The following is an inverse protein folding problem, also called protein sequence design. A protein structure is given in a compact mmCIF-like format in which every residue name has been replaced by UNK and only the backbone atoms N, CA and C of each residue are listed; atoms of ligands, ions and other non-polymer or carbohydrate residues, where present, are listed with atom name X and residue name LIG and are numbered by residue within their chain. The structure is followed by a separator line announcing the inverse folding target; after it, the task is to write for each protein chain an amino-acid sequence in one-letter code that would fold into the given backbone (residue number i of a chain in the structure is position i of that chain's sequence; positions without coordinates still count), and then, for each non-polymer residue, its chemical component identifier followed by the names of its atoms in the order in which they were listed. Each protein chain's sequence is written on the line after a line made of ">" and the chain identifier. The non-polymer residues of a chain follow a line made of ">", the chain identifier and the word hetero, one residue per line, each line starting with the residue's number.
data_IF_577717877201
#
_entry.id   IF_577717877201
#
_cell.length_a   1.000
_cell.length_b   1.000
_cell.length_c   1.000
_cell.angle_alpha   90.00
_cell.angle_beta   90.00
_cell.angle_gamma   90.00
#
_symmetry.space_group_name_H-M   'P 1'
#
loop_
_entity.id
_entity.type
_entity.pdbx_description
1 polymer ?
#
# COMPACT_ATOMS: atom_id res chain seq x y z
N UNK A 1 -2.08 -5.00 -21.80
CA UNK A 1 -0.95 -4.57 -20.55
C UNK A 1 -1.21 -5.90 -19.67
N UNK A 2 -0.13 -5.43 -18.48
CA UNK A 2 -0.43 -6.58 -17.70
C UNK A 2 -0.26 -5.28 -16.27
N UNK A 3 -1.21 -5.62 -15.54
CA UNK A 3 -1.27 -4.45 -14.69
C UNK A 3 -1.47 -5.53 -13.49
N UNK A 4 -0.77 -5.03 -11.83
CA UNK A 4 -0.96 -5.46 -10.76
C UNK A 4 -1.37 -4.05 -9.41
N UNK A 5 -2.43 -4.87 -9.05
CA UNK A 5 -3.08 -3.86 -7.88
C UNK A 5 -2.31 -4.90 -6.47
N UNK A 6 -2.24 -3.70 -5.54
CA UNK A 6 -1.83 -3.97 -4.27
C UNK A 6 -2.67 -3.68 -3.24
N UNK A 7 -3.36 -4.06 -2.38
CA UNK A 7 -4.19 -3.97 -1.45
C UNK A 7 -4.39 -5.22 -0.09
N UNK A 8 -4.47 -4.78 1.08
CA UNK A 8 -4.43 -6.10 1.90
C UNK A 8 -6.17 -6.03 1.78
N UNK A 9 -6.80 -5.38 1.59
CA UNK A 9 -8.42 -5.62 1.57
C UNK A 9 -8.73 -5.69 -0.38
N UNK A 10 -10.02 -6.13 -0.26
CA UNK A 10 -10.21 -7.06 -1.91
C UNK A 10 -11.55 -6.17 -1.80
N UNK A 11 -11.84 -5.23 -2.71
CA UNK A 11 -11.58 -4.89 -3.86
C UNK A 11 -10.87 -3.33 -3.44
N UNK A 12 -11.20 -2.48 -2.24
CA UNK A 12 -11.04 -1.31 -2.33
C UNK A 12 -11.43 -0.57 -2.63
N UNK A 13 -10.38 0.69 -2.50
CA UNK A 13 -10.63 1.89 -3.51
C UNK A 13 -10.06 1.31 -5.18
N UNK A 14 -9.97 0.22 -5.36
CA UNK A 14 -9.69 -0.11 -6.60
C UNK A 14 -10.38 -0.71 -7.73
N UNK A 15 -11.91 -0.76 -6.77
CA UNK A 15 -12.90 -1.49 -7.63
C UNK A 15 -13.01 -1.51 -8.73
N UNK A 16 -13.42 0.20 -8.91
CA UNK A 16 -14.08 0.70 -10.14
C UNK A 16 -12.89 0.66 -11.37
N UNK A 17 -11.57 1.09 -11.28
CA UNK A 17 -10.78 1.24 -12.20
C UNK A 17 -10.06 -0.91 -12.60
N UNK A 18 -10.02 -1.51 -11.79
CA UNK A 18 -9.81 -2.82 -11.82
C UNK A 18 -10.56 -3.49 -12.56
N UNK A 19 -11.76 -3.10 -12.52
CA UNK A 19 -12.86 -3.70 -13.11
C UNK A 19 -13.52 -3.17 -14.56
N UNK A 20 -13.03 -1.56 -14.68
CA UNK A 20 -12.73 -1.23 -16.26
C UNK A 20 -11.46 -1.63 -16.94
N UNK A 21 -10.57 -1.97 -16.31
CA UNK A 21 -9.41 -2.34 -17.13
C UNK A 21 -9.51 -3.84 -17.23
N UNK A 22 -10.22 -4.46 -16.86
CA UNK A 22 -10.45 -6.18 -17.20
C UNK A 22 -11.46 -6.37 -18.01
N UNK A 23 -12.25 -5.02 -18.71
CA UNK A 23 -12.81 -5.07 -19.40
C UNK A 23 -12.44 -5.09 -20.84
N UNK A 24 -11.78 -4.90 -20.94
CA UNK A 24 -10.25 -5.22 -22.01
C UNK A 24 -9.65 -6.37 -22.28
N UNK A 25 -9.61 -7.48 -23.03
CA UNK A 25 -9.57 -8.68 -23.11
C UNK A 25 -7.92 -8.67 -23.21
N UNK A 26 -7.11 -7.46 -23.94
CA UNK A 26 -5.68 -7.64 -24.07
C UNK A 26 -4.99 -7.30 -22.63
N UNK A 27 -6.26 -7.00 -21.65
CA UNK A 27 -5.11 -6.90 -20.34
C UNK A 27 -5.14 -8.33 -19.53
N UNK A 28 -4.01 -7.88 -18.82
CA UNK A 28 -4.25 -8.95 -17.58
C UNK A 28 -4.07 -8.77 -16.61
N UNK A 29 -5.31 -8.61 -15.48
CA UNK A 29 -5.04 -7.85 -14.74
C UNK A 29 -5.21 -8.78 -13.37
N UNK A 30 -4.11 -8.43 -12.51
CA UNK A 30 -3.74 -8.92 -10.93
C UNK A 30 -3.95 -8.03 -9.91
N UNK A 31 -4.69 -9.00 -9.06
CA UNK A 31 -5.05 -7.77 -7.69
C UNK A 31 -4.59 -9.21 -6.18
N UNK A 32 -3.22 -8.50 -5.94
CA UNK A 32 -2.24 -8.47 -4.18
C UNK A 32 -3.14 -8.47 -3.50
N UNK A 33 -3.27 -8.89 -2.43
CA UNK A 33 -4.49 -9.08 -1.23
C UNK A 33 -4.44 -10.41 -0.30
N UNK A 34 -4.34 -9.92 0.59
CA UNK A 34 -4.60 -11.02 2.12
C UNK A 34 -5.87 -11.14 2.40
N UNK A 35 -7.23 -10.54 1.48
CA UNK A 35 -8.51 -10.67 1.59
C UNK A 35 -8.75 -11.97 0.62
N UNK A 36 -9.53 -13.21 1.27
CA UNK A 36 -10.21 -14.36 0.56
C UNK A 36 -11.33 -13.99 -0.46
N UNK A 37 -12.46 -13.57 0.20
CA UNK A 37 -13.65 -13.75 -0.17
C UNK A 37 -14.05 -12.43 -1.22
N UNK A 38 -14.74 -12.45 -2.06
CA UNK A 38 -14.84 -11.59 -3.16
C UNK A 38 -14.42 -11.72 -4.46
N UNK A 39 -15.20 -11.82 -5.51
CA UNK A 39 -13.96 -11.75 -6.61
C UNK A 39 -15.03 -10.65 -7.55
N UNK A 40 -13.35 -10.32 -8.48
CA UNK A 40 -14.17 -9.21 -9.79
C UNK A 40 -13.73 -10.15 -11.08
N UNK A 41 -14.91 -9.86 -11.72
CA UNK A 41 -14.71 -10.63 -13.49
C UNK A 41 -13.51 -9.99 -14.15
N UNK A 42 -13.02 -10.96 -14.58
CA UNK A 42 -11.42 -10.50 -15.71
C UNK A 42 -10.60 -10.20 -14.40
N UNK A 43 -10.61 -10.25 -13.21
CA UNK A 43 -9.30 -9.71 -12.12
C UNK A 43 -8.37 -11.37 -11.29
N UNK A 44 -7.81 -11.31 -11.78
CA UNK A 44 -7.00 -12.51 -11.12
C UNK A 44 -6.76 -12.05 -9.72
N UNK A 45 -7.37 -12.59 -8.59
CA UNK A 45 -6.50 -12.52 -7.53
C UNK A 45 -5.33 -13.39 -7.04
N UNK A 46 -4.26 -12.68 -6.51
CA UNK A 46 -3.16 -13.16 -5.79
C UNK A 46 -2.91 -12.76 -4.66
N UNK A 47 -2.12 -13.54 -3.85
CA UNK A 47 -2.68 -13.83 -2.14
C UNK A 47 -1.28 -13.44 -1.71
N UNK A 48 -1.19 -12.83 -0.69
CA UNK A 48 0.18 -12.64 -0.12
C UNK A 48 0.03 -12.70 1.68
N UNK A 49 1.18 -13.12 2.50
CA UNK A 49 0.68 -13.43 3.91
C UNK A 49 1.99 -13.08 4.45
N UNK A 50 2.50 -12.09 5.71
CA UNK A 50 2.87 -12.19 6.30
C UNK A 50 3.66 -13.77 7.25
N UNK A 51 4.82 -13.86 7.06
CA UNK A 51 5.57 -15.14 7.85
C UNK A 51 5.17 -14.84 9.24
N UNK A 52 4.96 -13.39 9.84
CA UNK A 52 5.45 -13.56 11.09
C UNK A 52 4.43 -11.78 11.35
N UNK A 53 3.98 -11.71 12.40
CA UNK A 53 3.55 -10.37 12.91
C UNK A 53 4.70 -9.51 13.56
N UNK A 54 4.39 -8.22 14.07
CA UNK A 54 5.98 -7.28 14.83
C UNK A 54 5.39 -7.78 16.52
N UNK A 55 6.54 -8.21 16.91
CA UNK A 55 6.49 -8.55 18.31
C UNK A 55 5.69 -7.36 19.28
N UNK A 56 5.50 -8.25 20.32
CA UNK A 56 5.25 -6.85 21.18
C UNK A 56 6.28 -6.20 22.04
N UNK A 57 7.71 -6.62 21.78
CA UNK A 57 8.66 -6.00 22.46
C UNK A 57 9.34 -5.06 21.28
N UNK A 58 8.64 -4.99 20.04
CA UNK A 58 9.17 -4.11 19.33
C UNK A 58 8.34 -2.48 20.07
N UNK A 59 9.69 -1.47 19.70
CA UNK A 59 8.99 -0.46 20.21
C UNK A 59 8.14 -0.04 19.76
N UNK A 60 7.07 0.48 20.39
CA UNK A 60 6.00 1.43 19.43
C UNK A 60 5.37 1.69 18.70
N UNK A 61 6.87 3.21 18.49
CA UNK A 61 6.23 3.65 17.43
C UNK A 61 6.80 3.74 16.38
N UNK A 62 8.00 2.08 15.85
CA UNK A 62 8.31 1.19 14.78
C UNK A 62 7.90 0.02 14.46
N UNK A 63 6.75 -0.33 15.43
CA UNK A 63 6.12 -1.23 15.48
C UNK A 63 4.84 -1.47 13.98
N UNK A 64 4.52 -0.18 13.45
CA UNK A 64 3.36 0.25 12.67
C UNK A 64 4.78 -0.26 11.03
N UNK A 65 6.22 0.47 11.41
CA UNK A 65 6.51 0.18 10.55
C UNK A 65 7.29 -1.23 10.11
N UNK A 66 7.45 -2.26 10.74
CA UNK A 66 7.81 -3.20 11.38
C UNK A 66 6.58 -4.45 10.49
N UNK A 67 5.18 -3.92 10.61
CA UNK A 67 4.46 -4.58 10.00
C UNK A 67 4.27 -4.30 8.55
N UNK A 68 4.42 -3.14 8.11
CA UNK A 68 4.62 -2.60 6.52
C UNK A 68 6.00 -3.41 5.96
N UNK A 69 6.99 -3.42 7.18
CA UNK A 69 8.38 -4.26 6.37
C UNK A 69 7.65 -5.72 5.85
N UNK A 70 6.81 -5.95 7.07
CA UNK A 70 6.73 -7.58 6.91
C UNK A 70 5.45 -7.74 5.86
N UNK A 71 4.67 -7.42 5.46
CA UNK A 71 3.78 -7.16 4.70
C UNK A 71 4.38 -6.66 3.11
N UNK A 72 5.14 -5.65 2.99
CA UNK A 72 6.27 -5.45 1.39
C UNK A 72 7.02 -6.75 1.45
N UNK A 73 7.16 -7.79 2.87
CA UNK A 73 8.34 -8.97 1.83
C UNK A 73 7.30 -9.89 1.77
N UNK A 74 6.12 -9.86 2.31
CA UNK A 74 5.28 -10.67 1.59
C UNK A 74 4.80 -10.88 0.15
N UNK A 75 4.78 -9.66 -0.09
CA UNK A 75 4.14 -9.16 -1.58
C UNK A 75 5.30 -9.57 -2.46
N UNK A 76 6.55 -9.32 -1.93
CA UNK A 76 7.84 -9.50 -2.94
C UNK A 76 8.00 -11.03 -2.98
N UNK A 77 7.52 -11.88 -2.08
CA UNK A 77 7.65 -13.04 -2.03
C UNK A 77 6.25 -13.61 -3.35
N UNK A 78 5.10 -12.85 -3.40
CA UNK A 78 4.41 -13.70 -4.34
C UNK A 78 4.90 -12.60 -5.59
N UNK A 79 5.21 -11.84 -5.73
CA UNK A 79 5.92 -11.02 -6.99
C UNK A 79 6.50 -12.22 -7.50
N UNK A 80 7.64 -12.32 -6.79
CA UNK A 80 8.78 -14.05 -7.30
C UNK A 80 8.04 -15.27 -7.56
N UNK A 81 6.37 -15.24 -7.26
CA UNK A 81 5.81 -16.52 -8.19
C UNK A 81 5.13 -15.83 -8.89
N UNK A 82 5.03 -14.58 -9.15
CA UNK A 82 4.17 -14.35 -10.22
C UNK A 82 5.21 -13.82 -11.75
N UNK A 83 6.58 -13.77 -11.31
CA UNK A 83 7.81 -13.57 -12.04
C UNK A 83 8.04 -14.71 -12.73
N UNK A 84 8.18 -16.04 -11.88
CA UNK A 84 8.31 -17.19 -12.10
C UNK A 84 7.44 -17.97 -13.08
N UNK A 85 6.35 -17.45 -12.99
CA UNK A 85 4.99 -18.09 -14.09
C UNK A 85 4.93 -17.05 -14.87
N UNK A 86 6.11 -16.04 -15.19
CA UNK A 86 5.95 -15.35 -16.88
C UNK A 86 5.35 -14.14 -16.55
N UNK A 87 4.44 -13.43 -14.89
CA UNK A 87 4.16 -12.18 -15.18
C UNK A 87 5.08 -11.16 -14.75
N UNK A 88 5.23 -10.23 -15.59
CA UNK A 88 5.68 -8.85 -15.40
C UNK A 88 5.02 -7.81 -15.37
N UNK A 89 4.66 -7.13 -14.42
CA UNK A 89 3.82 -6.18 -15.09
C UNK A 89 4.52 -5.18 -15.64
N UNK A 90 3.71 -4.04 -16.55
CA UNK A 90 3.61 -2.49 -16.82
C UNK A 90 3.60 -2.06 -16.07
N UNK A 91 2.37 -1.90 -15.22
CA UNK A 91 1.90 -1.06 -13.89
C UNK A 91 1.65 -2.05 -12.90
N UNK A 92 2.31 -1.25 -11.80
CA UNK A 92 1.84 -1.38 -10.10
C UNK A 92 1.35 -0.42 -10.54
N UNK A 93 0.16 -0.31 -9.24
CA UNK A 93 -0.68 0.64 -8.78
C UNK A 93 -1.27 0.15 -6.93
N UNK A 94 -0.48 0.33 -6.27
CA UNK A 94 -0.78 0.25 -4.69
C UNK A 94 -1.03 1.35 -3.46
N UNK A 95 -1.80 0.53 -2.77
CA UNK A 95 -2.29 1.50 -1.69
C UNK A 95 -0.79 1.95 -0.75
N UNK A 96 -0.34 3.06 -0.32
CA UNK A 96 0.68 3.52 0.42
C UNK A 96 0.33 3.85 2.05
N UNK A 97 1.50 3.32 2.58
CA UNK A 97 1.92 3.56 3.87
C UNK A 97 1.56 2.15 4.59
N UNK A 98 1.11 0.71 4.12
CA UNK A 98 0.74 -0.73 4.80
C UNK A 98 1.67 -1.08 4.28
N UNK A 99 2.14 -1.36 3.43
CA UNK A 99 3.54 -2.10 2.99
C UNK A 99 3.75 -2.47 1.76
N UNK A 100 2.40 -2.92 1.03
CA UNK A 100 2.86 -3.93 -0.06
C UNK A 100 3.64 -3.15 -1.07
N UNK A 101 3.25 -1.86 -1.55
CA UNK A 101 4.19 -1.16 -2.35
C UNK A 101 5.77 -1.36 -2.09
N UNK A 102 6.23 -1.24 -0.57
CA UNK A 102 7.65 -1.14 -0.05
C UNK A 102 8.33 -1.49 -0.94
N UNK A 103 8.58 -2.75 -1.63
CA UNK A 103 9.68 -3.29 -2.47
C UNK A 103 9.43 -3.62 -3.83
N UNK A 104 8.28 -2.49 -4.24
CA UNK A 104 8.39 -3.19 -5.90
C UNK A 104 9.29 -2.73 -6.87
N UNK A 105 9.60 -1.78 -6.52
CA UNK A 105 11.31 -1.56 -7.80
C UNK A 105 12.40 -2.59 -7.30
N UNK A 106 12.17 -3.13 -6.39
CA UNK A 106 13.43 -4.47 -6.23
C UNK A 106 13.39 -5.54 -7.14
N UNK A 107 11.51 -5.90 -7.49
CA UNK A 107 11.54 -7.01 -8.23
C UNK A 107 11.04 -6.83 -9.78
N UNK A 108 10.60 -5.58 -9.41
CA UNK A 108 9.98 -5.02 -10.93
C UNK A 108 10.61 -3.53 -11.42
N UNK A 109 11.99 -3.65 -11.52
CA UNK A 109 12.20 -1.82 -11.89
C UNK A 109 11.82 -1.15 -12.65
N UNK A 110 11.40 -1.84 -14.25
CA UNK A 110 10.85 -1.50 -15.58
C UNK A 110 9.52 -1.07 -14.81
N UNK A 111 8.75 -1.73 -14.25
CA UNK A 111 7.30 -1.92 -13.93
C UNK A 111 7.02 -0.41 -13.42
N UNK A 112 6.12 0.56 -14.00
CA UNK A 112 5.52 1.61 -13.38
C UNK A 112 5.09 1.62 -12.26
N UNK A 113 5.44 2.23 -11.19
CA UNK A 113 4.73 2.00 -9.60
C UNK A 113 4.06 3.20 -9.76
N UNK A 114 2.53 3.62 -9.45
CA UNK A 114 1.21 4.05 -8.69
C UNK A 114 1.36 3.90 -7.17
N UNK A 115 1.30 4.92 -6.56
CA UNK A 115 0.70 4.81 -5.59
C UNK A 115 -0.55 5.30 -5.17
N UNK A 116 -1.27 5.33 -4.41
CA UNK A 116 -2.18 5.92 -3.94
C UNK A 116 -1.97 6.35 -2.35
N UNK A 117 -2.19 7.68 -2.22
CA UNK A 117 -1.98 8.14 -0.59
C UNK A 117 -3.06 8.56 -0.61
N UNK A 118 -3.62 7.89 0.55
CA UNK A 118 -4.95 8.40 0.92
C UNK A 118 -4.82 9.33 2.52
N UNK A 119 -3.75 9.23 3.06
CA UNK A 119 -3.10 9.71 4.39
C UNK A 119 -2.01 10.34 4.73
N UNK A 120 -1.33 11.24 4.90
CA UNK A 120 -0.32 11.41 5.83
C UNK A 120 -0.41 12.11 7.21
N UNK A 121 -0.22 11.27 8.31
CA UNK A 121 -0.32 11.55 9.28
C UNK A 121 0.28 12.77 10.04
N UNK A 122 -0.35 13.94 10.74
CA UNK A 122 0.27 15.07 11.27
C UNK A 122 -0.42 14.96 12.61
N UNK A 123 0.36 15.34 13.41
CA UNK A 123 -0.12 15.50 14.93
C UNK A 123 -1.06 16.62 15.56
N UNK A 124 -0.45 17.67 14.49
CA UNK A 124 -1.90 18.64 14.84
C UNK A 124 -2.38 19.32 13.32
N UNK A 125 -3.73 19.57 13.23
CA UNK A 125 -4.25 20.10 12.19
C UNK A 125 -4.78 19.29 11.17
N UNK A 126 -5.14 18.21 11.80
CA UNK A 126 -5.57 17.42 10.97
C UNK A 126 -6.45 16.26 11.91
N UNK A 127 -6.23 14.69 11.82
CA UNK A 127 -7.16 13.78 12.93
C UNK A 127 -6.72 13.66 14.37
N UNK A 128 -5.55 13.54 14.93
CA UNK A 128 -5.23 13.17 15.55
C UNK A 128 -5.88 14.35 17.02
N UNK A 129 -5.48 15.38 16.55
CA UNK A 129 -6.07 16.67 17.44
C UNK A 129 -7.45 16.93 17.97
N UNK A 130 -8.47 16.39 17.37
CA UNK A 130 -10.20 16.90 17.34
C UNK A 130 -10.84 17.06 17.89
N UNK A 131 -10.13 16.20 19.19
CA UNK A 131 -10.94 15.85 20.18
C UNK A 131 -10.33 16.60 21.75
N UNK A 132 -11.07 17.87 22.20
CA UNK A 132 -9.99 18.34 23.15
C UNK A 132 -10.43 17.40 24.56
N UNK A 133 -11.29 16.47 24.81
CA UNK A 133 -11.28 15.88 26.03
C UNK A 133 -9.63 14.23 25.81
N UNK A 134 -9.44 14.05 24.45
CA UNK A 134 -7.93 13.10 23.97
C UNK A 134 -6.51 14.23 23.63
N UNK A 135 -6.12 15.36 24.75
CA UNK A 135 -5.13 15.60 24.59
C UNK A 135 -3.85 14.70 24.10
N UNK A 136 -3.36 15.31 22.89
CA UNK A 136 -2.12 14.65 22.65
C UNK A 136 -0.80 14.83 23.41
N UNK A 137 0.14 13.59 23.90
CA UNK A 137 1.05 13.58 24.76
C UNK A 137 1.94 13.59 23.96
N UNK A 138 3.41 13.93 24.35
CA UNK A 138 4.40 14.61 23.23
C UNK A 138 5.16 13.34 22.70
N UNK A 139 4.75 11.91 23.59
CA UNK A 139 5.26 10.75 23.21
C UNK A 139 4.27 10.16 21.82
N UNK A 140 2.89 10.63 21.71
CA UNK A 140 1.79 10.95 20.74
C UNK A 140 2.46 11.40 19.65
N UNK A 141 3.02 12.58 19.55
CA UNK A 141 3.02 13.40 18.81
C UNK A 141 4.53 12.72 18.13
N UNK A 142 5.54 12.43 18.53
CA UNK A 142 6.61 11.89 17.59
C UNK A 142 6.21 10.24 17.20
N UNK A 143 5.62 9.42 17.99
CA UNK A 143 4.72 8.33 17.31
C UNK A 143 4.41 8.15 15.95
N UNK A 144 3.58 9.48 15.99
CA UNK A 144 2.01 9.79 14.76
C UNK A 144 3.49 10.22 13.58
N UNK A 145 4.41 10.78 14.31
CA UNK A 145 5.37 11.29 12.93
C UNK A 145 6.19 10.06 12.41
N UNK A 146 6.32 8.87 12.92
CA UNK A 146 6.98 7.74 12.79
C UNK A 146 6.48 6.84 12.20
N UNK A 147 4.66 6.73 12.22
CA UNK A 147 3.86 6.15 11.03
C UNK A 147 3.70 6.94 9.83
N UNK A 148 4.68 7.79 9.50
CA UNK A 148 5.14 8.19 7.89
C UNK A 148 5.92 7.79 7.05
N UNK A 149 7.12 6.77 7.89
CA UNK A 149 8.06 6.25 7.64
C UNK A 149 7.72 5.30 6.39
N UNK A 150 6.75 4.25 5.97
CA UNK A 150 6.68 3.73 5.18
C UNK A 150 6.00 4.49 3.71
N UNK A 151 4.88 5.37 4.28
CA UNK A 151 4.72 6.60 2.77
C UNK A 151 5.40 7.25 2.37
N UNK A 152 6.39 7.62 3.46
CA UNK A 152 7.19 8.57 2.89
C UNK A 152 8.53 7.62 2.02
N UNK A 153 8.39 6.67 2.36
CA UNK A 153 9.54 5.33 1.27
C UNK A 153 9.12 5.58 0.02
N UNK A 154 7.26 5.32 -0.01
CA UNK A 154 6.36 5.05 -1.01
C UNK A 154 6.71 5.99 -2.00
N UNK A 155 6.79 7.67 -1.39
CA UNK A 155 6.87 8.87 -1.54
C UNK A 155 8.36 9.25 -2.92
N UNK A 156 8.92 8.44 -1.97
CA UNK A 156 10.42 8.51 -2.72
C UNK A 156 10.63 7.30 -4.23
N UNK A 157 9.74 6.09 -4.08
CA UNK A 157 9.84 5.36 -4.88
C UNK A 157 8.86 4.90 -5.71
N UNK A 158 7.74 5.78 -5.62
CA UNK A 158 7.16 5.94 -6.51
C UNK A 158 7.17 6.63 -7.76
N UNK A 159 7.06 6.26 -9.02
CA UNK A 159 6.78 7.14 -10.32
C UNK A 159 5.85 7.99 -10.27
N UNK A 160 4.67 7.78 -9.97
CA UNK A 160 3.50 8.68 -9.69
C UNK A 160 2.78 8.63 -8.52
N UNK A 161 2.02 9.64 -7.95
CA UNK A 161 1.01 9.47 -6.70
C UNK A 161 -0.50 10.19 -7.05
N UNK A 162 -1.69 9.20 -6.53
CA UNK A 162 -2.68 10.01 -6.26
C UNK A 162 -3.39 10.03 -5.31
N UNK A 163 -3.97 11.03 -4.91
CA UNK A 163 -4.55 11.40 -3.61
C UNK A 163 -5.71 11.71 -3.58
N UNK A 164 -7.02 11.32 -3.39
CA UNK A 164 -8.40 11.43 -3.20
C UNK A 164 -8.80 13.08 -3.48
N UNK A 165 -8.65 13.52 -2.46
CA UNK A 165 -8.58 15.17 -2.68
C UNK A 165 -7.53 16.01 -2.71
N UNK A 166 -7.97 17.08 -2.91
CA UNK A 166 -6.95 18.09 -2.68
C UNK A 166 -6.28 18.77 -1.52
N UNK A 167 -6.72 18.27 -0.17
CA UNK A 167 -6.78 18.87 1.10
C UNK A 167 -5.69 17.59 1.54
N UNK A 168 -6.44 16.25 1.29
CA UNK A 168 -5.41 15.12 1.70
C UNK A 168 -4.24 15.33 0.59
N UNK A 169 -4.21 15.35 -0.41
CA UNK A 169 -2.82 15.88 -1.12
C UNK A 169 -1.53 16.76 -0.55
N UNK A 170 -2.51 18.20 -0.01
CA UNK A 170 -1.62 19.24 0.43
C UNK A 170 -1.11 18.98 2.18
N UNK A 171 -1.27 17.61 2.74
CA UNK A 171 -1.04 16.90 3.96
C UNK A 171 0.54 16.70 3.67
N UNK A 172 1.13 16.19 1.97
CA UNK A 172 1.70 15.70 1.75
C UNK A 172 3.38 16.64 1.94
N UNK A 173 4.54 16.51 1.63
CA UNK A 173 5.63 17.06 1.63
C UNK A 173 5.47 17.46 0.28
#
# INVERSE_FOLDING_TARGET
>A
MRILFLHPNFPAQFRHVAAALAKDSSNQVFFGTTRREGSLPGVNKVFYKAKREARPETHHYVRPLENAVLQGQAVFRMAEQLKARGFVPDVVYGHSGWGPTLFIKDIFPQAKLLCYFEWFYHAHGSDADFDPNEPLTPDDEARIRTKNAPILQDLYSCDRGLSATYWQRQQFP
#
